data_IF_110415620522
#
_entry.id   IF_110415620522
#
_cell.length_a   1.000
_cell.length_b   1.000
_cell.length_c   1.000
_cell.angle_alpha   90.00
_cell.angle_beta   90.00
_cell.angle_gamma   90.00
#
_symmetry.space_group_name_H-M   'P 1'
#
loop_
_entity.id
_entity.type
_entity.pdbx_description
1 polymer ?
#
# COMPACT_ATOMS: atom_id res chain seq x y z
N UNK A 1 2.35 -6.14 14.72
CA UNK A 1 1.89 -6.70 13.44
C UNK A 1 2.69 -6.40 12.84
N UNK A 2 2.95 -7.21 11.32
CA UNK A 2 3.56 -7.42 10.50
C UNK A 2 3.32 -5.84 9.21
N UNK A 3 3.75 -5.15 9.07
CA UNK A 3 3.49 -4.53 7.73
C UNK A 3 2.91 -4.77 6.45
N UNK A 4 2.38 -5.21 5.79
CA UNK A 4 2.14 -6.25 4.06
C UNK A 4 1.88 -4.95 3.27
N UNK A 5 2.60 -5.44 2.09
CA UNK A 5 1.99 -4.53 0.55
C UNK A 5 1.08 -5.67 0.18
N UNK A 6 0.21 -4.57 -1.07
CA UNK A 6 -0.45 -5.28 -1.88
C UNK A 6 -0.21 -4.36 -3.15
N UNK A 7 -0.19 -4.94 -4.63
CA UNK A 7 0.03 -4.45 -5.61
C UNK A 7 -1.64 -3.92 -5.95
N UNK A 8 -2.00 -2.76 -6.37
CA UNK A 8 -3.15 -2.21 -7.07
C UNK A 8 -2.51 -1.72 -8.75
N UNK A 9 -3.07 -2.41 -8.97
CA UNK A 9 -3.53 -2.09 -11.16
C UNK A 9 -3.91 -0.95 -11.29
N UNK A 10 -3.81 0.04 -12.28
CA UNK A 10 -4.41 1.04 -12.37
C UNK A 10 -4.28 1.45 -14.10
N UNK A 11 -5.62 2.15 -14.88
CA UNK A 11 -5.24 2.13 -15.82
C UNK A 11 -4.38 3.49 -16.33
N UNK A 12 -4.05 3.97 -17.36
CA UNK A 12 -3.65 5.91 -17.62
C UNK A 12 -4.36 6.30 -17.33
N UNK A 13 -5.71 6.55 -17.80
CA UNK A 13 -6.94 7.09 -17.83
C UNK A 13 -7.34 7.33 -15.84
N UNK A 14 -7.10 6.28 -15.29
CA UNK A 14 -7.58 6.27 -13.92
C UNK A 14 -6.64 7.01 -13.17
N UNK A 15 -5.48 7.23 -13.52
CA UNK A 15 -4.04 7.89 -12.68
C UNK A 15 -4.45 9.15 -13.20
N UNK A 16 -4.94 9.52 -14.58
CA UNK A 16 -5.38 10.80 -14.84
C UNK A 16 -6.32 11.44 -14.09
N UNK A 17 -7.59 10.92 -14.06
CA UNK A 17 -8.62 11.43 -13.62
C UNK A 17 -8.63 11.25 -11.63
N UNK A 18 -7.58 10.14 -11.37
CA UNK A 18 -7.90 10.07 -10.18
C UNK A 18 -8.92 8.72 -9.58
N UNK A 19 -8.87 8.10 -8.68
CA UNK A 19 -9.97 7.16 -8.77
C UNK A 19 -10.20 6.89 -7.49
N UNK A 20 -11.56 6.28 -6.80
CA UNK A 20 -11.73 5.57 -4.98
C UNK A 20 -11.81 4.28 -5.62
N UNK A 21 -11.02 3.04 -5.28
CA UNK A 21 -11.10 1.65 -5.38
C UNK A 21 -11.06 0.93 -3.80
N UNK A 22 -11.90 0.07 -3.52
CA UNK A 22 -11.86 -0.71 -2.79
C UNK A 22 -11.28 -1.95 -3.11
N UNK A 23 -10.21 -2.00 -2.50
CA UNK A 23 -9.44 -3.32 -2.11
C UNK A 23 -9.51 -4.49 -0.91
N UNK A 24 -9.62 -5.78 -1.11
CA UNK A 24 -10.04 -6.94 0.03
C UNK A 24 -8.52 -7.83 -0.44
N UNK A 25 -8.32 -7.98 1.25
CA UNK A 25 -7.35 -8.80 1.07
C UNK A 25 -7.29 -9.67 2.50
N UNK A 26 -6.53 -10.83 2.60
CA UNK A 26 -6.49 -11.85 3.08
C UNK A 26 -5.20 -11.49 4.82
N UNK A 27 -5.31 -11.41 5.68
CA UNK A 27 -4.35 -10.91 6.37
C UNK A 27 -4.57 -11.74 7.95
N UNK A 28 -4.22 -11.75 8.91
CA UNK A 28 -4.30 -11.67 10.43
C UNK A 28 -4.94 -10.78 10.85
N UNK A 29 -6.53 -11.02 11.50
CA UNK A 29 -7.07 -9.61 11.42
C UNK A 29 -7.45 -10.31 13.43
N UNK A 30 -8.02 -8.93 14.09
CA UNK A 30 -7.92 -9.55 15.33
C UNK A 30 -8.88 -10.39 15.44
N UNK A 31 -8.77 -11.01 17.02
CA UNK A 31 -10.37 -12.09 16.48
C UNK A 31 -11.11 -11.40 17.39
N UNK A 32 -12.12 -11.44 16.64
CA UNK A 32 -13.65 -10.92 17.22
C UNK A 32 -13.80 -11.68 18.88
N UNK A 33 -13.70 -12.63 19.18
CA UNK A 33 -13.59 -14.00 20.32
C UNK A 33 -12.94 -12.96 21.69
N UNK A 34 -11.83 -12.56 21.57
CA UNK A 34 -11.36 -12.46 22.35
C UNK A 34 -11.15 -10.56 22.57
N UNK A 35 -11.13 -9.83 21.43
CA UNK A 35 -10.24 -8.43 20.77
C UNK A 35 -9.04 -8.45 21.21
N UNK A 36 -8.54 -9.37 20.34
CA UNK A 36 -6.88 -9.60 20.17
C UNK A 36 -6.26 -10.06 21.82
N UNK A 37 -7.06 -10.17 22.40
CA UNK A 37 -6.48 -10.44 24.47
C UNK A 37 -6.03 -12.18 24.35
N UNK A 38 -6.12 -12.77 23.28
CA UNK A 38 -5.78 -14.13 23.56
C UNK A 38 -6.32 -15.40 24.26
N UNK A 39 -6.78 -14.59 25.41
CA UNK A 39 -7.91 -15.69 26.47
C UNK A 39 -9.01 -14.86 26.58
N UNK A 40 -9.84 -16.10 27.46
CA UNK A 40 -11.51 -15.83 27.53
C UNK A 40 -11.30 -14.30 28.62
N UNK A 41 -12.19 -13.59 28.72
CA UNK A 41 -12.13 -12.21 29.40
C UNK A 41 -12.79 -12.51 30.47
N UNK A 42 -13.75 -13.53 30.69
CA UNK A 42 -14.59 -13.36 31.79
C UNK A 42 -13.64 -14.55 32.65
N UNK A 43 -12.50 -15.24 32.38
CA UNK A 43 -12.49 -16.34 33.56
C UNK A 43 -10.72 -15.67 34.44
N UNK A 44 -10.27 -14.60 33.91
CA UNK A 44 -9.28 -14.48 34.90
C UNK A 44 -8.14 -14.66 34.54
N UNK A 45 -6.83 -14.25 35.72
CA UNK A 45 -5.59 -15.03 35.39
C UNK A 45 -5.04 -15.96 36.62
N UNK A 46 -4.32 -16.64 36.58
CA UNK A 46 -3.62 -17.43 37.37
C UNK A 46 -1.78 -16.41 37.50
N UNK A 47 -1.60 -16.52 38.63
CA UNK A 47 -0.12 -16.66 38.97
C UNK A 47 0.81 -17.26 37.47
N UNK A 48 2.07 -16.85 37.61
CA UNK A 48 3.38 -17.50 36.92
C UNK A 48 3.74 -18.05 37.57
N UNK A 49 3.91 -19.70 37.57
CA UNK A 49 4.38 -20.42 38.39
C UNK A 49 5.91 -20.47 38.14
N UNK A 50 6.40 -19.93 36.59
CA UNK A 50 7.73 -20.46 36.64
C UNK A 50 8.71 -19.23 36.97
N UNK A 51 7.95 -17.63 36.66
CA UNK A 51 8.69 -16.96 37.56
C UNK A 51 7.85 -16.16 38.43
N UNK A 52 7.11 -16.66 39.38
CA UNK A 52 6.00 -16.66 40.71
C UNK A 52 5.60 -15.30 40.50
N UNK A 53 5.09 -14.48 39.32
CA UNK A 53 4.40 -13.80 39.15
C UNK A 53 5.52 -12.20 38.88
N UNK A 54 6.66 -12.56 38.51
CA UNK A 54 7.53 -11.37 38.39
C UNK A 54 7.56 -10.80 37.13
N UNK A 55 7.47 -11.37 36.02
CA UNK A 55 7.49 -11.32 34.76
C UNK A 55 8.17 -11.69 34.20
N UNK A 56 9.83 -11.84 35.35
CA UNK A 56 11.12 -11.90 35.13
C UNK A 56 11.84 -13.45 35.48
N UNK A 57 12.74 -13.86 34.34
CA UNK A 57 13.59 -14.94 35.10
C UNK A 57 15.30 -14.38 35.22
N UNK A 58 15.80 -14.76 36.46
CA UNK A 58 17.25 -14.65 36.26
C UNK A 58 18.20 -16.13 35.88
N UNK A 59 18.92 -15.56 34.87
CA UNK A 59 19.58 -16.65 34.12
C UNK A 59 21.32 -16.21 34.94
N UNK A 60 21.29 -17.31 35.58
CA UNK A 60 23.09 -17.20 35.82
C UNK A 60 23.68 -18.24 35.14
N UNK A 61 24.66 -17.28 34.09
CA UNK A 61 25.94 -17.97 33.37
C UNK A 61 26.97 -18.12 34.08
N UNK A 62 27.56 -19.11 34.34
CA UNK A 62 28.97 -19.24 34.57
C UNK A 62 30.00 -19.57 33.90
N UNK A 63 30.88 -18.28 33.88
CA UNK A 63 31.97 -17.87 32.22
C UNK A 63 33.38 -18.39 33.50
N UNK A 64 34.42 -18.39 32.27
CA UNK A 64 35.68 -18.86 32.64
C UNK A 64 35.85 -17.51 33.45
N UNK A 65 35.44 -16.47 33.40
CA UNK A 65 35.51 -14.89 33.77
C UNK A 65 35.28 -14.27 35.08
N UNK A 66 33.79 -15.39 35.49
CA UNK A 66 32.90 -14.93 36.62
C UNK A 66 31.24 -15.80 36.33
N UNK A 67 30.28 -15.47 36.90
CA UNK A 67 29.53 -15.48 37.17
C UNK A 67 28.65 -14.29 36.35
N UNK A 68 27.79 -14.17 35.14
CA UNK A 68 27.07 -13.08 35.08
C UNK A 68 25.30 -13.39 35.41
N UNK A 69 24.68 -12.57 35.83
CA UNK A 69 23.07 -12.53 35.97
C UNK A 69 22.64 -12.26 34.88
N UNK A 70 22.02 -12.42 33.65
CA UNK A 70 21.00 -11.88 33.19
C UNK A 70 19.75 -12.05 33.37
N UNK A 71 18.59 -10.78 33.05
CA UNK A 71 17.39 -10.96 33.57
C UNK A 71 16.88 -11.07 31.91
N UNK A 72 15.80 -12.01 32.00
CA UNK A 72 15.24 -12.28 31.05
C UNK A 72 13.71 -12.03 30.97
N UNK A 73 13.30 -11.88 30.29
CA UNK A 73 11.50 -11.46 30.18
C UNK A 73 11.14 -13.44 30.00
N UNK A 74 9.92 -13.30 30.92
CA UNK A 74 9.53 -15.16 31.25
C UNK A 74 9.25 -15.66 29.65
N UNK A 75 9.22 -16.58 29.55
CA UNK A 75 8.95 -17.08 27.93
C UNK A 75 7.60 -17.64 28.30
N UNK A 76 6.96 -17.93 29.65
CA UNK A 76 5.59 -18.57 30.09
C UNK A 76 4.73 -17.56 29.62
N UNK A 77 4.91 -16.51 30.26
CA UNK A 77 4.08 -15.37 30.73
C UNK A 77 3.95 -14.17 29.88
N UNK A 78 5.09 -14.25 29.11
CA UNK A 78 5.87 -13.01 27.94
C UNK A 78 5.93 -11.59 29.01
N UNK A 79 6.34 -11.60 29.94
CA UNK A 79 6.60 -10.73 30.99
C UNK A 79 5.25 -10.42 31.73
N UNK A 80 4.32 -10.42 31.90
CA UNK A 80 3.16 -10.45 32.34
C UNK A 80 2.93 -10.68 34.18
N UNK A 81 3.67 -11.89 34.29
CA UNK A 81 3.42 -12.06 35.43
C UNK A 81 2.58 -12.80 35.64
N UNK A 82 1.53 -13.55 34.67
CA UNK A 82 0.42 -13.83 34.89
C UNK A 82 -0.01 -14.85 33.47
N UNK A 83 -0.91 -16.03 33.57
CA UNK A 83 -0.78 -17.05 32.94
C UNK A 83 -2.74 -16.80 32.86
N UNK A 84 -3.38 -16.82 31.88
CA UNK A 84 -4.96 -16.67 31.44
C UNK A 84 -5.37 -18.19 32.02
N UNK A 85 -6.51 -18.12 32.86
CA UNK A 85 -7.30 -19.60 32.88
C UNK A 85 -7.81 -20.65 32.13
N UNK A 86 -7.92 -19.80 31.12
CA UNK A 86 -8.83 -20.12 29.49
C UNK A 86 -7.58 -19.39 28.74
N UNK A 87 -7.44 -20.63 27.63
CA UNK A 87 -6.87 -19.59 26.15
C UNK A 87 -8.25 -19.87 25.49
N UNK A 88 -8.40 -18.91 24.56
CA UNK A 88 -9.21 -18.66 23.58
C UNK A 88 -8.99 -19.37 22.77
N UNK A 89 -10.41 -20.32 22.66
CA UNK A 89 -10.36 -21.34 22.05
C UNK A 89 -10.47 -21.03 19.56
N UNK A 90 -11.15 -19.81 20.02
CA UNK A 90 -11.23 -19.54 18.70
C UNK A 90 -9.58 -19.28 17.96
N UNK A 91 -8.95 -18.29 18.55
CA UNK A 91 -7.56 -17.75 17.96
C UNK A 91 -6.55 -18.83 18.47
N UNK A 92 -6.65 -19.55 19.46
CA UNK A 92 -5.55 -20.40 20.25
C UNK A 92 -5.14 -19.86 21.02
N UNK A 93 -4.89 -18.81 21.46
CA UNK A 93 -3.77 -17.47 22.39
C UNK A 93 -3.76 -16.29 21.87
N UNK A 94 -3.58 -16.79 20.36
CA UNK A 94 -2.87 -15.85 19.12
C UNK A 94 -3.33 -14.71 19.59
N UNK A 95 -4.26 -14.40 20.03
CA UNK A 95 -5.41 -13.20 19.77
C UNK A 95 -5.84 -12.43 18.31
N UNK A 96 -5.44 -13.30 16.92
CA UNK A 96 -5.47 -12.64 15.92
C UNK A 96 -5.67 -14.29 15.03
N UNK A 97 -6.53 -14.35 14.02
CA UNK A 97 -7.21 -14.76 13.05
C UNK A 97 -6.56 -14.73 11.50
N UNK A 98 -6.87 -15.78 10.49
CA UNK A 98 -6.72 -15.10 9.51
C UNK A 98 -8.65 -14.93 8.82
N UNK A 99 -8.09 -13.20 8.26
CA UNK A 99 -9.77 -12.51 7.93
C UNK A 99 -9.85 -12.21 7.08
N UNK A 100 -10.75 -11.66 6.30
CA UNK A 100 -10.32 -10.78 4.88
C UNK A 100 -11.04 -9.73 5.95
N UNK A 101 -9.79 -7.93 5.19
CA UNK A 101 -9.73 -7.25 5.50
C UNK A 101 -9.86 -5.77 3.97
N UNK A 102 -10.54 -5.24 4.08
CA UNK A 102 -11.35 -3.95 3.19
C UNK A 102 -10.84 -2.85 3.35
N UNK A 103 -10.22 -2.39 2.86
CA UNK A 103 -9.79 -0.66 3.00
C UNK A 103 -9.94 0.10 1.65
N UNK A 104 -10.62 1.25 1.47
CA UNK A 104 -10.67 2.11 0.62
C UNK A 104 -9.32 3.11 0.14
N UNK A 105 -9.06 2.78 -1.00
CA UNK A 105 -8.03 3.78 -1.36
C UNK A 105 -8.61 4.79 -2.23
N UNK A 106 -7.93 6.11 -1.34
CA UNK A 106 -7.77 7.26 -2.73
C UNK A 106 -6.73 7.55 -3.64
N UNK A 107 -6.87 7.04 -5.15
CA UNK A 107 -5.73 7.45 -5.97
C UNK A 107 -6.01 8.95 -6.47
N UNK A 108 -4.98 9.89 -6.00
CA UNK A 108 -5.47 11.21 -6.65
C UNK A 108 -4.89 11.40 -8.08
N UNK A 109 -5.60 12.06 -8.54
CA UNK A 109 -4.96 12.91 -10.16
C UNK A 109 -3.16 12.53 -10.19
N UNK A 110 -2.60 12.21 -10.96
CA UNK A 110 -1.17 12.74 -11.67
C UNK A 110 -0.17 11.33 -11.13
N UNK A 111 -1.04 10.33 -10.43
CA UNK A 111 -0.27 9.42 -9.84
C UNK A 111 0.84 9.22 -10.50
N UNK A 112 2.00 8.34 -10.23
CA UNK A 112 2.98 8.24 -10.97
C UNK A 112 3.22 6.60 -10.44
N UNK A 113 3.39 5.53 -11.70
CA UNK A 113 4.09 4.38 -11.57
C UNK A 113 4.80 3.57 -10.54
N UNK A 114 4.49 2.64 -10.02
CA UNK A 114 4.87 2.15 -8.33
C UNK A 114 5.61 3.34 -7.30
N UNK A 115 4.30 3.88 -7.48
CA UNK A 115 4.20 5.08 -6.26
C UNK A 115 3.25 4.00 -4.54
N UNK A 116 3.75 4.53 -4.25
CA UNK A 116 3.05 3.47 -2.85
C UNK A 116 2.20 4.58 -1.94
N UNK A 117 1.23 4.35 -1.39
CA UNK A 117 0.07 4.74 -0.82
C UNK A 117 0.21 3.96 0.71
N UNK A 118 0.62 4.50 1.46
CA UNK A 118 0.65 3.87 2.97
C UNK A 118 -0.72 4.05 3.71
N UNK A 119 -1.25 3.53 4.51
CA UNK A 119 -2.38 3.24 4.53
C UNK A 119 -2.02 3.12 6.50
N UNK A 120 -2.25 3.36 7.55
CA UNK A 120 -2.04 3.04 9.39
C UNK A 120 -2.66 2.39 9.42
N UNK A 121 -2.35 0.95 10.21
CA UNK A 121 -2.80 -0.01 10.92
C UNK A 121 -3.75 -0.86 10.29
N UNK A 122 -3.68 -0.72 9.27
CA UNK A 122 -4.48 -1.85 7.89
C UNK A 122 -3.22 -3.03 7.70
N UNK A 123 -2.11 -2.88 7.94
CA UNK A 123 -1.14 -4.18 8.16
C UNK A 123 -2.03 -5.25 8.90
N UNK A 124 -1.08 -6.73 9.22
CA UNK A 124 -1.61 -7.06 10.26
C UNK A 124 -2.03 -7.15 11.40
N UNK A 125 -2.93 -8.06 12.10
CA UNK A 125 -3.33 -7.71 13.18
C UNK A 125 -1.85 -8.11 14.72
N UNK A 126 -1.35 -7.15 15.15
CA UNK A 126 -0.48 -7.93 16.66
C UNK A 126 -0.68 -8.90 17.31
N UNK A 127 0.14 -9.64 17.99
CA UNK A 127 0.05 -10.92 18.70
C UNK A 127 -0.77 -10.43 20.00
N UNK A 128 -1.55 -11.05 20.72
CA UNK A 128 -1.98 -10.75 22.29
C UNK A 128 -2.19 -8.57 22.18
N UNK A 129 -2.90 -8.40 21.35
CA UNK A 129 -3.29 -6.67 22.02
C UNK A 129 -1.90 -5.58 21.54
N UNK A 130 -0.70 -6.60 20.58
CA UNK A 130 0.00 -5.44 20.51
C UNK A 130 -0.30 -4.71 19.02
N UNK A 131 0.17 -3.62 18.89
CA UNK A 131 -0.15 -3.13 17.50
C UNK A 131 0.07 -3.65 16.36
N UNK A 132 -0.73 -3.16 15.53
CA UNK A 132 -0.52 -3.89 14.12
C UNK A 132 0.06 -2.85 13.42
N UNK A 133 0.25 -3.86 12.09
CA UNK A 133 1.20 -3.30 11.05
C UNK A 133 0.45 -2.36 10.31
N UNK A 134 1.05 -1.72 8.55
CA UNK A 134 0.86 -0.75 8.01
C UNK A 134 0.55 -1.29 6.71
N UNK A 135 0.07 -0.76 5.76
CA UNK A 135 -0.67 -1.88 4.74
C UNK A 135 0.24 -0.43 3.72
N UNK A 136 1.08 -0.93 2.89
CA UNK A 136 1.04 -0.38 1.80
C UNK A 136 0.58 -0.95 0.33
N UNK A 137 0.02 0.28 -0.36
CA UNK A 137 -0.55 -0.28 -1.56
C UNK A 137 0.19 0.62 -2.45
N UNK A 138 1.09 -0.19 -3.41
CA UNK A 138 1.73 -0.05 -4.57
C UNK A 138 0.77 0.05 -5.20
N UNK A 139 0.98 1.24 -6.14
CA UNK A 139 0.00 1.43 -7.72
C UNK A 139 1.23 1.04 -8.54
N UNK A 140 0.37 0.00 -9.82
CA UNK A 140 0.88 -0.03 -11.21
C UNK A 140 0.21 0.42 -12.06
N UNK A 141 0.71 1.25 -13.38
CA UNK A 141 -0.31 1.75 -14.46
C UNK A 141 -0.14 0.63 -15.37
N UNK A 142 -1.37 0.30 -16.04
CA UNK A 142 -0.71 -1.28 -16.47
C UNK A 142 -0.52 0.17 -18.16
N UNK A 143 0.63 -0.51 -19.21
CA UNK A 143 0.64 0.07 -20.06
C UNK A 143 -0.39 -0.22 -21.13
N UNK A 144 -0.49 1.34 -22.00
CA UNK A 144 -1.40 2.25 -22.58
C UNK A 144 -1.15 1.66 -24.07
N UNK A 145 -2.39 0.95 -24.97
CA UNK A 145 -2.08 0.92 -26.44
C UNK A 145 -1.82 2.25 -26.89
N UNK A 146 -1.99 3.10 -26.63
CA UNK A 146 -2.37 4.36 -27.73
C UNK A 146 -0.47 5.46 -26.97
N UNK A 147 -0.55 5.44 -25.47
CA UNK A 147 -0.22 6.96 -24.99
C UNK A 147 1.16 6.21 -23.97
N UNK A 148 2.31 6.70 -24.46
CA UNK A 148 3.36 6.30 -23.39
C UNK A 148 3.25 7.64 -22.73
N UNK A 149 3.95 7.29 -21.44
CA UNK A 149 3.95 8.42 -20.59
C UNK A 149 5.68 8.58 -20.23
N UNK A 150 5.68 10.00 -20.17
CA UNK A 150 7.22 10.36 -19.59
C UNK A 150 7.21 11.35 -18.26
N UNK A 151 7.01 11.38 -17.31
CA UNK A 151 7.04 12.19 -16.39
C UNK A 151 5.20 12.36 -16.15
N UNK A 152 5.31 14.12 -16.71
CA UNK A 152 4.10 14.44 -16.91
C UNK A 152 3.99 14.39 -18.29
N UNK A 153 4.06 14.36 -18.73
CA UNK A 153 4.51 14.36 -20.78
C UNK A 153 3.51 12.76 -21.02
N UNK A 154 2.47 12.86 -22.34
CA UNK A 154 2.03 11.91 -23.00
C UNK A 154 2.87 12.03 -24.41
N UNK A 155 3.60 10.76 -24.83
CA UNK A 155 3.45 10.68 -25.86
C UNK A 155 2.93 9.75 -26.65
N UNK A 156 2.49 10.17 -28.11
CA UNK A 156 1.72 9.15 -29.03
C UNK A 156 2.27 9.05 -30.15
N UNK A 157 2.19 8.33 -31.03
CA UNK A 157 2.70 7.99 -32.36
C UNK A 157 1.27 8.25 -33.41
N UNK A 158 1.29 9.05 -34.21
CA UNK A 158 0.31 8.84 -35.11
C UNK A 158 0.82 9.25 -36.58
N UNK A 159 0.67 8.01 -37.67
CA UNK A 159 0.85 7.97 -39.28
C UNK A 159 -0.22 9.46 -39.31
N UNK A 160 0.41 10.20 -40.21
CA UNK A 160 -0.44 10.99 -41.05
C UNK A 160 -0.06 10.87 -42.83
N UNK A 161 -0.67 11.06 -43.23
CA UNK A 161 -0.33 11.20 -44.85
C UNK A 161 0.62 12.38 -45.28
N UNK A 162 1.88 12.27 -46.11
CA UNK A 162 2.32 13.58 -46.52
C UNK A 162 1.09 14.35 -47.16
N UNK A 163 0.03 14.04 -47.90
CA UNK A 163 -0.88 14.73 -48.47
C UNK A 163 -1.71 15.90 -47.64
N UNK A 164 -1.79 15.28 -46.49
CA UNK A 164 -2.94 15.96 -45.64
C UNK A 164 -2.04 16.98 -45.38
N UNK A 165 -0.89 16.71 -44.64
CA UNK A 165 0.48 17.50 -44.04
C UNK A 165 0.29 19.04 -45.51
N UNK A 166 0.36 18.61 -46.41
CA UNK A 166 0.65 20.01 -47.53
C UNK A 166 -0.87 20.60 -47.80
N UNK A 167 -1.97 19.74 -47.46
CA UNK A 167 -2.81 20.59 -47.83
C UNK A 167 -3.36 21.60 -46.74
N UNK A 168 -2.35 21.42 -45.42
CA UNK A 168 -2.83 22.23 -44.08
C UNK A 168 -4.12 21.73 -43.62
N UNK A 169 -4.07 20.07 -43.65
CA UNK A 169 -5.31 19.50 -43.06
C UNK A 169 -4.71 19.59 -41.59
N UNK A 170 -6.38 19.92 -40.75
CA UNK A 170 -6.15 19.61 -39.23
C UNK A 170 -6.15 18.45 -39.15
N UNK A 171 -4.97 17.28 -38.34
CA UNK A 171 -4.79 16.28 -37.76
C UNK A 171 -5.67 16.16 -36.33
N UNK A 172 -6.75 14.91 -36.36
CA UNK A 172 -7.07 14.35 -35.45
C UNK A 172 -6.06 13.61 -34.42
N UNK A 173 -5.94 14.06 -32.84
CA UNK A 173 -5.13 13.36 -32.65
C UNK A 173 -6.17 12.66 -30.96
N UNK A 174 -6.07 11.63 -30.22
CA UNK A 174 -6.93 11.61 -29.07
C UNK A 174 -6.16 12.18 -28.23
N UNK A 175 -7.01 12.57 -27.46
CA UNK A 175 -6.60 12.55 -25.23
C UNK A 175 -6.96 11.76 -24.65
N UNK A 176 -6.29 11.61 -23.38
CA UNK A 176 -6.49 10.47 -22.40
C UNK A 176 -7.50 11.36 -21.84
N UNK A 177 -8.26 12.18 -21.82
CA UNK A 177 -9.40 12.15 -21.13
C UNK A 177 -10.62 11.51 -22.04
N UNK A 178 -10.26 10.85 -23.52
CA UNK A 178 -11.32 10.21 -24.50
C UNK A 178 -11.92 11.32 -25.68
N UNK A 179 -11.08 12.26 -25.57
CA UNK A 179 -11.43 13.02 -26.22
C UNK A 179 -11.01 13.36 -27.48
N UNK A 180 -11.13 14.03 -28.88
CA UNK A 180 -10.53 14.39 -29.97
C UNK A 180 -9.64 15.29 -30.24
N UNK A 181 -8.70 16.29 -30.51
CA UNK A 181 -8.65 17.55 -30.59
C UNK A 181 -7.92 17.52 -31.90
N UNK A 182 -8.33 18.83 -32.99
CA UNK A 182 -7.61 19.50 -34.24
C UNK A 182 -6.17 20.02 -33.72
N UNK A 183 -5.46 19.15 -34.41
CA UNK A 183 -3.64 19.77 -34.30
C UNK A 183 -3.72 20.46 -35.97
N UNK A 184 -2.96 21.00 -35.48
CA UNK A 184 -2.16 21.74 -37.02
C UNK A 184 -0.80 21.76 -37.14
N UNK A 185 -0.19 21.33 -37.81
CA UNK A 185 0.99 20.96 -38.47
C UNK A 185 2.45 22.78 -39.25
N UNK A 186 2.82 23.52 -38.21
CA UNK A 186 3.08 23.90 -38.86
C UNK A 186 3.85 24.10 -40.23
N UNK A 187 3.86 24.65 -41.05
CA UNK A 187 4.50 24.90 -42.38
C UNK A 187 6.11 24.45 -42.78
N UNK A 188 6.48 25.27 -41.67
CA UNK A 188 8.32 25.07 -41.23
C UNK A 188 8.48 23.81 -40.44
N UNK A 189 7.82 22.76 -39.45
CA UNK A 189 7.82 21.61 -38.89
C UNK A 189 8.50 20.66 -39.43
N UNK A 190 9.62 20.50 -38.36
CA UNK A 190 10.31 19.63 -38.91
C UNK A 190 10.14 18.10 -37.91
N UNK A 191 9.63 17.52 -39.32
CA UNK A 191 9.29 16.07 -39.54
C UNK A 191 9.74 14.84 -38.03
N UNK A 192 11.18 15.01 -38.30
CA UNK A 192 11.98 14.64 -37.09
C UNK A 192 11.69 14.73 -35.72
N UNK A 193 11.26 15.93 -35.58
CA UNK A 193 11.13 15.91 -33.58
C UNK A 193 9.48 16.01 -33.46
N UNK A 194 9.13 15.40 -32.20
CA UNK A 194 7.98 16.10 -31.53
C UNK A 194 7.21 17.20 -31.64
N UNK A 195 5.81 17.13 -32.35
CA UNK A 195 5.11 18.29 -31.99
C UNK A 195 4.45 18.13 -30.94
N UNK A 196 4.39 19.38 -30.53
CA UNK A 196 4.11 19.22 -29.02
C UNK A 196 2.94 20.16 -28.32
N UNK A 197 2.15 20.15 -27.87
CA UNK A 197 0.30 19.94 -27.84
C UNK A 197 0.53 20.46 -25.97
N UNK A 198 0.45 21.54 -26.08
CA UNK A 198 0.20 22.08 -24.61
C UNK A 198 -0.90 21.83 -23.87
N UNK A 199 -0.93 21.76 -22.42
CA UNK A 199 -1.93 21.13 -21.29
C UNK A 199 -2.41 19.67 -21.78
N UNK A 200 -2.03 18.98 -22.39
CA UNK A 200 -2.25 17.65 -23.24
C UNK A 200 -1.98 16.74 -22.00
N UNK A 201 -0.89 17.07 -20.64
CA UNK A 201 -0.26 15.90 -20.23
C UNK A 201 -1.05 15.31 -19.07
N UNK A 202 -0.13 14.70 -18.41
CA UNK A 202 -0.77 14.28 -17.17
C UNK A 202 -0.91 15.31 -16.15
N UNK A 203 -2.17 15.21 -14.81
CA UNK A 203 -2.02 16.39 -14.02
C UNK A 203 -0.58 16.38 -12.69
N UNK A 204 -0.32 17.42 -12.55
CA UNK A 204 0.66 17.46 -11.75
C UNK A 204 0.34 16.84 -10.22
N UNK A 205 0.91 16.08 -9.67
CA UNK A 205 0.32 15.07 -8.35
C UNK A 205 0.45 15.45 -7.43
N UNK A 206 -0.54 15.86 -6.22
CA UNK A 206 -0.34 17.18 -5.15
C UNK A 206 -0.72 18.42 -5.82
N UNK A 207 -0.85 18.85 -6.74
CA UNK A 207 -0.73 20.13 -7.75
C UNK A 207 -2.10 20.86 -7.67
N UNK A 208 -2.49 21.76 -7.71
CA UNK A 208 -3.79 22.40 -8.11
C UNK A 208 -3.93 22.13 -9.69
N UNK A 209 -4.84 21.68 -10.35
CA UNK A 209 -4.92 21.57 -11.33
C UNK A 209 -4.23 22.52 -12.47
N UNK A 210 -3.18 22.39 -12.75
CA UNK A 210 -1.83 22.64 -13.62
C UNK A 210 -1.55 21.79 -14.64
N UNK A 211 -2.04 21.40 -15.53
CA UNK A 211 -1.55 20.46 -16.57
C UNK A 211 -0.12 20.89 -17.25
N UNK A 212 0.69 19.55 -17.15
CA UNK A 212 1.88 19.85 -17.79
C UNK A 212 1.61 20.17 -19.39
#
# INVERSE_FOLDING_TARGET
GADIEIIQEITLEEAFSGIKREAAYKINVVCDKCFGKGHDVKEGFDKCSVCAGRGEIKETRNTFFGSFAQVKQCNECFGTGQIPKKICSHCKGAGRIIGERKVKIDILPGIADNQIIKIQGMGEAGERGTEGGDLYVRLRIKPHSVFSRFGNDLLIKKEVKLIDILLEEKIEAPTISGDKIKVEIPENFNLKENLVIPKQGMPIFGGNWGSG
#
